data_IF_319433488678
#
_entry.id   IF_319433488678
#
_cell.length_a   1.000
_cell.length_b   1.000
_cell.length_c   1.000
_cell.angle_alpha   90.00
_cell.angle_beta   90.00
_cell.angle_gamma   90.00
#
_symmetry.space_group_name_H-M   'P 1'
#
loop_
_entity.id
_entity.type
_entity.pdbx_description
1 polymer ?
#
# COMPACT_ATOMS: atom_id res chain seq x y z
N UNK A 1 -3.32 -3.92 15.85
CA UNK A 1 -2.51 -2.43 15.91
C UNK A 1 -2.75 -2.65 14.36
N UNK A 2 -2.88 -1.31 14.17
CA UNK A 2 -2.89 -0.84 12.36
C UNK A 2 -1.33 -0.84 12.07
N UNK A 3 -1.04 -1.42 11.24
CA UNK A 3 -0.09 -1.49 10.07
C UNK A 3 0.06 0.07 8.99
N UNK A 4 -1.26 0.00 8.26
CA UNK A 4 -1.48 0.31 7.13
C UNK A 4 -3.39 1.08 7.38
N UNK A 5 -3.60 2.43 7.25
CA UNK A 5 -5.07 2.66 7.00
C UNK A 5 -5.00 3.98 6.02
N UNK A 6 -6.26 4.22 5.29
CA UNK A 6 -6.36 5.03 4.57
C UNK A 6 -7.81 5.19 4.07
N UNK A 7 -8.55 6.11 3.86
CA UNK A 7 -9.87 6.28 3.00
C UNK A 7 -9.73 6.35 1.44
N UNK A 8 -10.55 5.70 1.01
CA UNK A 8 -10.51 6.07 -0.54
C UNK A 8 -12.41 6.39 -1.06
N UNK A 9 -12.24 7.87 -0.94
CA UNK A 9 -13.78 8.27 -0.52
C UNK A 9 -14.34 7.47 0.31
N UNK A 10 -15.40 6.73 -0.01
CA UNK A 10 -16.78 6.71 1.37
C UNK A 10 -16.42 5.41 1.83
N UNK A 11 -14.90 4.87 1.69
CA UNK A 11 -14.91 3.22 1.69
C UNK A 11 -13.14 3.63 2.14
N UNK A 12 -13.15 2.82 3.42
CA UNK A 12 -11.67 2.49 4.01
C UNK A 12 -10.99 0.82 3.71
N UNK A 13 -9.48 1.54 3.45
CA UNK A 13 -8.69 0.63 3.53
C UNK A 13 -7.61 0.26 4.65
N UNK A 14 -7.75 -1.19 5.22
CA UNK A 14 -6.92 -1.17 6.49
C UNK A 14 -5.62 -2.39 6.18
N UNK A 15 -4.64 -2.60 7.03
CA UNK A 15 -3.46 -3.62 7.18
C UNK A 15 -3.93 -3.64 8.53
N UNK A 16 -3.91 -5.03 9.54
CA UNK A 16 -3.67 -4.35 10.90
C UNK A 16 -3.16 -5.85 11.45
N UNK A 17 -1.94 -5.99 11.87
CA UNK A 17 -1.68 -6.55 12.58
C UNK A 17 -2.04 -7.29 14.15
N UNK A 18 -1.64 -8.73 14.37
CA UNK A 18 -1.91 -9.26 15.42
C UNK A 18 -1.05 -10.21 15.61
N UNK A 19 0.05 -10.38 17.00
CA UNK A 19 0.79 -11.50 16.59
C UNK A 19 1.95 -11.63 15.88
N UNK A 20 2.26 -12.32 15.44
CA UNK A 20 2.83 -12.62 13.77
C UNK A 20 2.24 -12.62 12.65
N UNK A 21 0.76 -12.12 13.03
CA UNK A 21 -0.15 -12.45 11.29
C UNK A 21 -0.68 -11.09 11.33
N UNK A 22 -0.96 -10.85 10.21
CA UNK A 22 -1.75 -9.53 9.75
C UNK A 22 -2.98 -9.91 8.60
N UNK A 23 -3.70 -8.64 8.35
CA UNK A 23 -5.07 -9.05 7.86
C UNK A 23 -5.17 -7.67 6.93
N UNK A 24 -5.53 -7.54 5.37
CA UNK A 24 -5.83 -6.41 4.71
C UNK A 24 -7.58 -7.06 4.74
N UNK A 25 -8.19 -5.17 4.86
CA UNK A 25 -9.69 -5.51 5.03
C UNK A 25 -9.86 -3.97 4.07
N UNK A 26 -11.12 -4.16 3.30
CA UNK A 26 -11.45 -3.31 2.79
C UNK A 26 -12.82 -3.24 2.41
N UNK A 27 -13.46 -2.17 2.59
CA UNK A 27 -14.93 -1.94 2.57
C UNK A 27 -15.45 -0.30 3.02
N UNK A 28 -16.86 -0.12 3.29
CA UNK A 28 -17.60 0.58 4.08
C UNK A 28 -17.55 0.91 5.21
N UNK A 29 -17.60 1.66 5.96
CA UNK A 29 -17.16 1.59 7.96
C UNK A 29 -18.21 0.77 8.67
N UNK A 30 -18.44 -0.49 9.45
CA UNK A 30 -19.15 -1.29 9.64
C UNK A 30 -19.53 -2.39 8.80
N UNK A 31 -18.79 -2.78 7.33
CA UNK A 31 -19.11 -3.66 6.71
C UNK A 31 -18.08 -3.82 5.91
N UNK A 32 -17.37 -5.03 6.30
CA UNK A 32 -16.38 -5.38 5.49
C UNK A 32 -16.43 -6.14 4.09
N UNK A 33 -16.16 -5.48 2.76
CA UNK A 33 -16.61 -5.73 1.81
C UNK A 33 -15.24 -6.99 0.97
N UNK A 34 -14.00 -7.20 1.11
CA UNK A 34 -12.99 -7.67 1.15
C UNK A 34 -11.78 -7.94 2.42
N UNK A 35 -11.51 -9.02 2.61
CA UNK A 35 -10.33 -9.43 3.37
C UNK A 35 -9.46 -10.55 3.00
N UNK A 36 -8.18 -10.77 3.05
CA UNK A 36 -7.18 -11.17 3.14
C UNK A 36 -6.18 -11.70 3.87
N UNK A 37 -5.63 -12.53 4.35
CA UNK A 37 -4.55 -12.82 5.24
C UNK A 37 -3.08 -13.34 4.71
N UNK A 38 -3.65 -13.66 3.12
CA UNK A 38 -2.48 -14.11 2.17
C UNK A 38 -1.71 -12.53 1.73
N UNK A 39 -0.82 -12.35 2.62
CA UNK A 39 0.28 -10.96 2.59
C UNK A 39 1.53 -11.14 2.19
N UNK A 40 1.85 -10.29 1.27
CA UNK A 40 3.29 -10.18 1.00
C UNK A 40 3.99 -9.02 1.38
N UNK A 41 4.95 -8.78 1.66
CA UNK A 41 5.74 -7.28 1.99
C UNK A 41 7.20 -7.46 0.73
N UNK A 42 6.91 -6.35 0.14
CA UNK A 42 8.30 -5.34 -0.67
C UNK A 42 8.64 -4.21 -0.68
N UNK A 43 9.67 -3.50 -0.99
CA UNK A 43 10.28 -2.82 -0.84
C UNK A 43 10.84 -2.67 -2.34
N UNK A 44 11.36 -1.13 -2.90
CA UNK A 44 12.19 -0.86 -3.85
C UNK A 44 12.62 0.48 -3.50
N UNK A 45 14.06 0.69 -3.25
CA UNK A 45 14.93 1.82 -3.10
C UNK A 45 14.87 2.55 -4.71
N UNK A 46 13.95 3.17 -4.71
CA UNK A 46 14.25 4.46 -6.15
C UNK A 46 14.82 5.93 -5.90
N UNK A 47 15.75 6.31 -6.75
CA UNK A 47 16.90 7.52 -6.69
C UNK A 47 16.07 8.97 -6.19
N UNK A 48 16.34 9.08 -4.84
CA UNK A 48 15.69 10.33 -4.21
C UNK A 48 14.59 9.47 -3.64
N UNK A 49 14.37 8.25 -3.18
CA UNK A 49 13.20 7.89 -2.45
C UNK A 49 13.01 6.56 -2.32
N UNK A 50 11.76 5.88 -2.48
CA UNK A 50 11.48 4.50 -2.51
C UNK A 50 9.82 3.99 -2.34
N UNK A 51 9.37 3.00 -2.62
CA UNK A 51 8.15 2.22 -2.27
C UNK A 51 8.43 1.30 -1.22
N UNK A 52 7.35 1.46 -0.42
CA UNK A 52 6.66 0.27 -0.05
C UNK A 52 5.48 -0.30 -0.36
N UNK A 53 5.30 -2.02 -0.31
CA UNK A 53 4.33 -2.44 -0.98
C UNK A 53 3.48 -3.37 0.46
N UNK A 54 2.50 -3.65 0.56
CA UNK A 54 1.75 -5.06 0.78
C UNK A 54 0.81 -5.52 0.06
N UNK A 55 1.14 -6.31 -0.71
CA UNK A 55 0.16 -7.27 -1.59
C UNK A 55 -0.55 -8.15 -1.10
N UNK A 56 -1.79 -8.39 -0.87
CA UNK A 56 -3.15 -9.15 -0.83
C UNK A 56 -3.81 -9.91 -2.02
N UNK A 57 -3.76 -11.16 -1.39
CA UNK A 57 -4.06 -12.31 -2.85
C UNK A 57 -5.73 -12.72 -2.45
N UNK A 58 -6.75 -12.73 -3.46
CA UNK A 58 -7.87 -12.90 -3.20
C UNK A 58 -8.40 -13.72 -4.66
N UNK A 59 -8.21 -14.76 -4.62
CA UNK A 59 -8.09 -15.63 -5.63
C UNK A 59 -7.40 -15.04 -7.03
N UNK A 60 -7.94 -14.47 -8.43
CA UNK A 60 -7.48 -14.46 -9.51
C UNK A 60 -6.91 -12.95 -9.02
N UNK A 61 -7.18 -11.94 -8.28
CA UNK A 61 -7.16 -10.54 -7.67
C UNK A 61 -5.94 -10.44 -7.11
N UNK A 62 -5.27 -9.01 -6.98
CA UNK A 62 -4.32 -8.50 -6.37
C UNK A 62 -4.45 -7.57 -5.45
N UNK A 63 -4.12 -7.02 -4.58
CA UNK A 63 -4.81 -5.57 -4.19
C UNK A 63 -3.12 -5.72 -3.35
N UNK A 64 -2.40 -4.68 -4.17
CA UNK A 64 -1.30 -4.15 -3.83
C UNK A 64 -1.17 -2.56 -3.31
N UNK A 65 -1.23 -2.19 -1.59
CA UNK A 65 -1.19 -1.06 -1.07
C UNK A 65 0.00 -0.77 -1.01
N UNK A 66 0.60 0.22 -2.09
CA UNK A 66 2.06 1.06 -1.82
C UNK A 66 1.33 2.06 -0.62
N UNK A 67 2.68 2.79 -0.55
CA UNK A 67 3.40 3.92 0.03
C UNK A 67 4.43 4.36 -0.56
N UNK A 68 4.32 5.74 -1.21
CA UNK A 68 6.21 6.09 -2.10
C UNK A 68 6.86 7.72 -1.97
N UNK A 69 7.83 7.38 -2.22
CA UNK A 69 8.34 9.24 -2.11
C UNK A 69 8.96 9.02 -3.61
N UNK A 70 8.90 9.92 -4.23
CA UNK A 70 9.61 9.71 -5.21
C UNK A 70 10.12 11.65 -5.60
N UNK A 71 11.44 11.52 -5.52
CA UNK A 71 11.88 13.18 -5.71
C UNK A 71 11.46 13.46 -7.00
N UNK A 72 11.17 14.83 -7.15
CA UNK A 72 10.34 15.79 -8.06
C UNK A 72 11.98 16.54 -8.69
N UNK A 73 11.25 17.89 -9.47
CA UNK A 73 12.23 19.07 -9.40
C UNK A 73 12.84 19.60 -8.50
N UNK A 74 13.76 20.23 -8.47
CA UNK A 74 13.99 21.22 -7.50
C UNK A 74 12.80 22.29 -7.45
N UNK A 75 12.65 22.60 -5.92
CA UNK A 75 12.09 23.63 -6.26
C UNK A 75 12.55 25.18 -6.55
N UNK A 76 11.58 26.05 -6.13
CA UNK A 76 12.11 27.60 -6.68
C UNK A 76 13.14 27.96 -5.75
N UNK A 77 13.27 27.31 -4.67
CA UNK A 77 14.42 27.27 -3.28
C UNK A 77 15.43 26.58 -3.81
N UNK A 78 15.26 26.03 -4.47
CA UNK A 78 16.75 25.01 -4.65
C UNK A 78 16.72 24.03 -3.90
N UNK A 79 15.93 23.58 -3.61
CA UNK A 79 15.66 22.13 -2.52
C UNK A 79 15.13 21.29 -3.11
N UNK A 80 15.11 19.80 -2.96
CA UNK A 80 14.18 18.76 -3.55
C UNK A 80 13.15 19.05 -3.11
N UNK A 81 12.22 18.80 -3.86
CA UNK A 81 10.68 18.81 -3.30
C UNK A 81 9.74 17.01 -3.08
N UNK A 82 10.25 16.45 -2.45
CA UNK A 82 9.66 14.75 -2.56
C UNK A 82 7.94 14.85 -2.96
N UNK A 83 7.61 14.24 -3.96
CA UNK A 83 6.07 13.52 -4.22
C UNK A 83 6.27 12.33 -3.28
N UNK A 84 4.93 12.44 -2.15
CA UNK A 84 4.93 11.74 -1.38
C UNK A 84 3.22 11.16 -2.07
N UNK A 85 3.03 9.71 -1.95
CA UNK A 85 1.57 8.96 -2.47
C UNK A 85 1.52 7.84 -2.06
N UNK A 86 0.44 7.52 -1.28
CA UNK A 86 -0.54 6.35 -0.99
C UNK A 86 -1.20 5.70 -1.97
N UNK A 87 -1.80 4.43 -1.63
CA UNK A 87 -2.68 3.93 -2.48
C UNK A 87 -2.97 2.27 -2.23
N UNK A 88 -4.17 1.86 -3.77
CA UNK A 88 -4.81 0.43 -3.88
C UNK A 88 -4.52 0.42 -4.98
N UNK A 89 -3.11 -0.53 -5.89
CA UNK A 89 -3.34 -1.02 -7.12
C UNK A 89 -3.77 -2.68 -7.00
N UNK A 90 -5.40 -2.30 -7.77
CA UNK A 90 -5.63 -3.59 -7.89
C UNK A 90 -5.30 -4.46 -9.46
N UNK A 91 -4.76 -5.74 -9.50
CA UNK A 91 -4.73 -6.33 -10.23
C UNK A 91 -5.71 -7.86 -10.57
N UNK A 92 -5.96 -7.87 -11.88
CA UNK A 92 -6.81 -9.28 -12.16
C UNK A 92 -6.07 -10.29 -13.14
N UNK A 93 -5.53 -11.28 -13.07
CA UNK A 93 -5.14 -12.46 -13.90
C UNK A 93 -3.20 -11.23 -14.24
N UNK A 94 -2.79 -10.80 -13.47
CA UNK A 94 -1.82 -10.34 -13.34
C UNK A 94 -2.05 -8.69 -14.31
N UNK A 95 -3.11 -8.40 -14.53
CA UNK A 95 -3.12 -7.20 -15.31
C UNK A 95 -4.03 -6.11 -14.45
N UNK A 96 -3.10 -4.85 -14.50
CA UNK A 96 -3.50 -3.61 -13.76
C UNK A 96 -5.28 -3.48 -14.31
N UNK A 97 -5.95 -3.45 -13.63
CA UNK A 97 -7.72 -3.17 -13.77
C UNK A 97 -8.19 -1.57 -13.04
N UNK A 98 -7.17 -1.44 -11.77
CA UNK A 98 -7.84 -0.57 -11.23
C UNK A 98 -6.20 0.30 -10.15
N UNK A 99 -5.84 1.90 -10.39
CA UNK A 99 -5.20 2.24 -9.40
C UNK A 99 -5.85 3.26 -8.74
N UNK A 100 -6.14 3.66 -6.82
CA UNK A 100 -7.05 4.29 -6.21
C UNK A 100 -6.10 4.85 -5.60
N UNK A 101 -6.04 6.26 -5.61
CA UNK A 101 -5.05 6.98 -4.32
C UNK A 101 -5.98 7.05 -3.49
N UNK A 102 -5.49 7.28 -2.19
CA UNK A 102 -6.11 7.38 -0.88
C UNK A 102 -6.00 8.95 -0.80
N UNK A 103 -7.21 9.36 0.30
CA UNK A 103 -7.70 10.81 0.28
C UNK A 103 -6.71 11.59 0.59
N UNK A 104 -5.65 10.73 1.82
CA UNK A 104 -4.81 11.44 2.39
C UNK A 104 -3.08 10.68 2.33
N UNK A 105 -1.97 11.27 1.59
CA UNK A 105 -0.47 10.47 2.18
C UNK A 105 0.01 9.52 3.42
N UNK A 106 0.06 8.41 3.65
CA UNK A 106 0.15 7.64 4.94
C UNK A 106 0.92 6.55 4.51
N UNK A 107 2.13 6.64 5.51
CA UNK A 107 3.40 5.66 5.09
C UNK A 107 2.46 4.04 5.76
N UNK A 108 2.99 2.97 5.11
CA UNK A 108 3.16 1.81 5.83
C UNK A 108 4.16 1.86 7.14
N UNK A 109 3.54 1.45 8.22
CA UNK A 109 4.57 1.47 9.43
C UNK A 109 5.53 0.45 9.41
N UNK A 110 7.18 0.68 9.55
CA UNK A 110 8.32 -0.07 9.29
C UNK A 110 7.89 -1.55 10.24
N UNK A 111 7.16 -1.67 10.78
CA UNK A 111 6.84 -2.92 11.65
C UNK A 111 6.23 -3.87 10.92
N UNK A 112 5.64 -3.43 9.65
CA UNK A 112 4.43 -4.93 8.61
C UNK A 112 5.90 -5.40 8.43
N UNK A 113 7.27 -5.08 7.87
CA UNK A 113 8.45 -5.50 6.86
C UNK A 113 8.62 -7.34 8.06
N UNK A 114 8.54 -6.77 9.83
CA UNK A 114 8.45 -8.50 10.11
C UNK A 114 7.45 -9.37 10.07
N UNK A 115 6.23 -8.41 10.08
CA UNK A 115 4.81 -9.45 10.51
C UNK A 115 4.34 -9.81 9.56
N UNK A 116 5.07 -9.36 7.92
CA UNK A 116 4.31 -10.22 6.65
C UNK A 116 5.84 -10.80 5.98
N UNK A 117 5.31 -11.84 5.42
CA UNK A 117 6.61 -11.99 4.73
C UNK A 117 7.13 -11.82 3.11
N UNK A 118 8.10 -11.94 3.09
CA UNK A 118 8.61 -11.45 1.80
C UNK A 118 7.99 -11.75 0.72
N UNK A 119 7.90 -10.83 -0.58
CA UNK A 119 7.44 -11.22 -1.91
C UNK A 119 7.80 -10.18 -2.93
N UNK A 120 7.12 -10.61 -4.17
CA UNK A 120 7.53 -9.85 -5.36
C UNK A 120 7.04 -7.73 -5.14
N UNK A 121 7.85 -7.69 -5.51
CA UNK A 121 7.50 -6.09 -6.09
C UNK A 121 6.95 -5.79 -7.46
N UNK A 122 5.80 -4.95 -6.86
CA UNK A 122 4.86 -4.99 -7.75
C UNK A 122 5.18 -3.96 -8.94
N UNK A 123 5.54 -3.67 -10.03
CA UNK A 123 6.27 -2.64 -10.40
C UNK A 123 4.64 -1.74 -11.38
N UNK A 124 4.40 -1.02 -11.36
CA UNK A 124 2.85 0.14 -11.60
C UNK A 124 3.82 1.80 -12.28
#
# INVERSE_FOLDING_TARGET
MPLFSCSIGAKRMSICGSGQRAAYRYGLPGKIELSSTQLTFAEKAISGGGETQITATNKDYSYTVFDRTVRTSLGEDGRHDPAFGSGLLIRHNGKVVATRPCDEDVPIVARARTMIPAGPYIAH
#
